data_IF_967456618770
#
_entry.id   IF_967456618770
#
_cell.length_a   1.000
_cell.length_b   1.000
_cell.length_c   1.000
_cell.angle_alpha   90.00
_cell.angle_beta   90.00
_cell.angle_gamma   90.00
#
_symmetry.space_group_name_H-M   'P 1'
#
loop_
_entity.id
_entity.type
_entity.pdbx_description
1 polymer ?
#
# COMPACT_ATOMS: atom_id res chain seq x y z
N UNK A 1 9.35 0.58 14.98
CA UNK A 1 8.21 2.02 14.53
C UNK A 1 8.15 1.47 12.94
N UNK A 2 7.39 1.94 12.08
CA UNK A 2 6.59 1.24 11.30
C UNK A 2 7.50 2.11 10.09
N UNK A 3 8.24 1.25 8.91
CA UNK A 3 9.04 1.67 7.95
C UNK A 3 8.61 2.21 6.73
N UNK A 4 7.33 3.22 7.09
CA UNK A 4 6.71 3.80 6.09
C UNK A 4 7.64 4.57 4.68
N UNK A 5 8.87 5.30 5.26
CA UNK A 5 9.61 5.64 4.33
C UNK A 5 9.96 4.50 2.68
N UNK A 6 10.58 3.75 4.11
CA UNK A 6 11.11 2.51 2.39
C UNK A 6 9.75 2.01 2.04
N UNK A 7 8.90 1.60 2.42
CA UNK A 7 7.58 0.76 1.90
C UNK A 7 7.10 2.05 0.92
N UNK A 8 7.13 3.29 0.77
CA UNK A 8 6.82 4.15 -0.18
C UNK A 8 7.73 4.03 -1.28
N UNK A 9 8.87 4.13 -0.87
CA UNK A 9 10.35 4.33 -2.00
C UNK A 9 10.20 2.93 -2.66
N UNK A 10 9.78 1.55 -2.22
CA UNK A 10 9.96 0.34 -3.22
C UNK A 10 8.43 0.41 -3.94
N UNK A 11 7.63 0.70 -3.01
CA UNK A 11 6.18 1.13 -4.37
C UNK A 11 6.45 2.29 -5.42
N UNK A 12 7.31 2.97 -5.26
CA UNK A 12 7.45 4.10 -6.15
C UNK A 12 8.58 3.97 -6.98
N UNK A 13 9.13 2.60 -7.08
CA UNK A 13 10.21 2.07 -7.49
C UNK A 13 9.45 0.99 -8.38
N UNK A 14 7.98 0.40 -7.85
CA UNK A 14 7.98 -1.00 -8.79
C UNK A 14 8.07 -2.39 -8.14
N UNK A 15 8.47 -2.04 -7.05
CA UNK A 15 9.52 -2.77 -6.15
C UNK A 15 8.15 -3.44 -5.38
N UNK A 16 6.83 -4.05 -5.68
CA UNK A 16 6.09 -4.41 -4.79
C UNK A 16 6.15 -5.49 -3.90
N UNK A 17 7.24 -6.36 -4.31
CA UNK A 17 7.38 -7.86 -3.65
C UNK A 17 8.32 -7.34 -2.33
N UNK A 18 9.22 -6.41 -2.56
CA UNK A 18 10.11 -5.82 -1.56
C UNK A 18 8.95 -4.65 -0.91
N UNK A 19 7.99 -4.13 -0.64
CA UNK A 19 6.99 -3.48 -0.32
C UNK A 19 6.31 -4.32 0.79
N UNK A 20 5.89 -5.81 0.04
CA UNK A 20 5.65 -6.39 0.91
C UNK A 20 6.18 -7.75 1.84
N UNK A 21 7.49 -7.56 1.34
CA UNK A 21 7.56 -8.16 2.67
C UNK A 21 8.67 -7.26 3.87
N UNK A 22 9.07 -5.93 3.82
CA UNK A 22 8.91 -4.73 4.69
C UNK A 22 7.60 -4.97 5.60
N UNK A 23 6.08 -4.99 5.07
CA UNK A 23 5.10 -5.01 5.89
C UNK A 23 4.88 -6.22 6.50
N UNK A 24 4.84 -7.47 5.94
CA UNK A 24 5.17 -9.07 6.81
C UNK A 24 5.96 -9.00 7.77
N UNK A 25 7.27 -8.37 7.49
CA UNK A 25 7.99 -8.11 8.83
C UNK A 25 7.64 -7.42 9.84
N UNK A 26 7.49 -6.18 9.76
CA UNK A 26 6.70 -5.31 10.80
C UNK A 26 5.70 -5.97 11.85
N UNK A 27 4.54 -6.34 10.52
CA UNK A 27 3.36 -7.39 11.28
C UNK A 27 4.20 -8.60 12.21
N UNK A 28 5.30 -9.26 11.87
CA UNK A 28 5.86 -10.30 12.78
C UNK A 28 6.27 -9.34 14.13
N UNK A 29 7.41 -8.43 13.82
CA UNK A 29 7.83 -7.53 15.20
C UNK A 29 6.90 -6.77 15.96
N UNK A 30 5.26 -6.15 15.50
CA UNK A 30 4.23 -6.14 16.03
C UNK A 30 3.61 -7.11 16.76
N UNK A 31 3.37 -8.53 16.09
CA UNK A 31 2.92 -9.64 17.21
C UNK A 31 4.07 -10.00 18.05
N UNK A 32 5.09 -9.97 17.90
CA UNK A 32 6.24 -10.29 19.01
C UNK A 32 5.80 -9.28 20.30
N UNK A 33 5.96 -8.27 19.90
CA UNK A 33 5.89 -7.05 20.49
C UNK A 33 4.44 -7.25 21.70
N UNK A 34 3.76 -7.43 21.65
CA UNK A 34 2.23 -7.82 21.42
C UNK A 34 1.94 -9.17 22.84
N UNK A 35 2.71 -10.47 22.05
CA UNK A 35 3.10 -11.73 23.01
C UNK A 35 3.83 -11.28 23.90
N UNK A 36 4.83 -10.38 24.05
CA UNK A 36 5.74 -10.14 25.09
C UNK A 36 5.04 -9.60 26.47
N UNK A 37 4.79 -9.76 27.86
CA UNK A 37 4.67 -8.97 29.25
C UNK A 37 5.23 -7.72 29.30
N UNK A 38 4.81 -6.66 28.56
CA UNK A 38 4.62 -5.39 28.08
C UNK A 38 4.39 -4.32 29.50
N UNK A 39 5.47 -3.35 29.94
CA UNK A 39 5.22 -2.21 30.36
C UNK A 39 5.31 -1.49 29.48
N UNK A 40 5.05 -1.68 28.30
CA UNK A 40 4.78 -0.76 26.78
C UNK A 40 4.21 0.49 26.87
N UNK A 41 4.65 1.52 26.44
CA UNK A 41 4.20 2.85 26.54
C UNK A 41 2.81 2.84 25.60
N UNK A 42 1.32 3.23 26.30
CA UNK A 42 0.30 3.72 25.49
C UNK A 42 1.08 4.40 24.46
N UNK A 43 1.46 5.62 24.85
CA UNK A 43 1.50 6.44 23.76
C UNK A 43 2.23 6.06 22.50
N UNK A 44 3.31 5.20 22.84
CA UNK A 44 3.93 4.90 21.84
C UNK A 44 2.72 3.66 20.70
N UNK A 45 1.76 3.01 21.13
CA UNK A 45 1.28 2.16 20.44
C UNK A 45 -0.09 3.08 19.67
N UNK A 46 -0.31 4.07 20.38
CA UNK A 46 -1.23 5.42 19.85
C UNK A 46 -0.22 5.87 18.37
N UNK A 47 1.25 5.92 18.55
CA UNK A 47 1.82 6.43 17.21
C UNK A 47 1.80 5.50 16.44
N UNK A 48 2.08 4.39 16.50
CA UNK A 48 2.20 3.36 16.26
C UNK A 48 0.62 3.37 15.03
N UNK A 49 -0.29 3.22 15.77
CA UNK A 49 -1.71 3.19 14.84
C UNK A 49 -1.93 4.28 14.14
N UNK A 50 -1.68 5.07 14.67
CA UNK A 50 -1.59 6.54 13.58
C UNK A 50 -0.69 6.42 12.37
N UNK A 51 0.27 6.03 12.65
CA UNK A 51 1.39 5.81 11.34
C UNK A 51 0.28 4.20 10.20
N UNK A 52 0.22 3.72 10.77
CA UNK A 52 -0.56 2.59 10.25
C UNK A 52 -1.82 3.34 9.47
N UNK A 53 -2.64 3.47 10.26
CA UNK A 53 -3.68 4.43 9.32
C UNK A 53 -3.33 5.60 8.14
N UNK A 54 -2.71 5.75 8.20
CA UNK A 54 -1.58 6.79 7.18
C UNK A 54 -1.58 5.53 6.07
N UNK A 55 -0.38 5.14 6.20
CA UNK A 55 0.02 3.91 5.65
C UNK A 55 -1.04 3.75 4.74
N UNK A 56 -2.38 2.85 5.45
CA UNK A 56 -3.60 1.96 4.75
C UNK A 56 -4.34 3.43 3.65
N UNK A 57 -4.65 4.64 3.97
CA UNK A 57 -5.18 5.73 3.47
C UNK A 57 -3.93 5.82 1.91
N UNK A 58 -2.95 6.31 2.24
CA UNK A 58 -2.09 6.23 0.97
C UNK A 58 -2.47 4.84 0.02
N UNK A 59 -2.26 3.41 0.47
CA UNK A 59 -2.34 2.58 0.03
C UNK A 59 -3.74 2.30 -1.29
N UNK A 60 -4.83 2.73 -0.50
CA UNK A 60 -6.24 3.10 -0.41
C UNK A 60 -6.24 3.87 -1.73
N UNK A 61 -5.46 4.85 -1.70
CA UNK A 61 -5.32 6.25 -2.60
C UNK A 61 -4.58 5.87 -3.64
N UNK A 62 -3.87 5.07 -3.92
CA UNK A 62 -3.10 4.44 -4.67
C UNK A 62 -3.81 3.36 -5.85
N UNK A 63 -4.80 2.53 -5.24
CA UNK A 63 -5.63 1.54 -5.63
C UNK A 63 -6.08 2.23 -6.21
N UNK A 64 -7.39 3.11 -5.92
CA UNK A 64 -7.76 3.94 -6.83
C UNK A 64 -7.20 4.65 -7.87
N UNK A 65 -6.34 5.69 -7.83
CA UNK A 65 -5.58 5.83 -9.04
C UNK A 65 -5.06 4.80 -10.32
N UNK A 66 -4.87 3.49 -9.36
CA UNK A 66 -4.76 2.31 -10.65
C UNK A 66 -5.84 1.80 -11.09
N UNK A 67 -7.26 2.15 -10.43
CA UNK A 67 -8.30 1.52 -11.34
C UNK A 67 -8.43 2.27 -11.94
N UNK A 68 -8.66 3.67 -11.76
CA UNK A 68 -8.79 4.72 -12.98
C UNK A 68 -7.93 4.95 -14.18
N UNK A 69 -6.53 4.81 -14.29
CA UNK A 69 -5.95 4.28 -14.92
C UNK A 69 -6.26 3.27 -15.70
N UNK A 70 -6.66 2.25 -15.32
CA UNK A 70 -7.28 0.68 -15.72
C UNK A 70 -8.32 0.86 -16.59
N UNK A 71 -9.27 1.75 -16.31
CA UNK A 71 -10.74 2.02 -16.55
C UNK A 71 -10.42 2.87 -17.85
N UNK A 72 -9.51 3.69 -17.46
CA UNK A 72 -9.00 4.74 -19.04
C UNK A 72 -8.58 4.11 -20.39
N UNK A 73 -7.45 3.27 -20.22
CA UNK A 73 -7.16 1.97 -20.36
C UNK A 73 -7.82 1.22 -21.45
N UNK A 74 -8.65 0.68 -20.93
CA UNK A 74 -10.12 -0.29 -21.43
C UNK A 74 -10.80 0.40 -22.39
N UNK A 75 -11.19 1.88 -21.88
CA UNK A 75 -11.93 3.08 -23.19
C UNK A 75 -11.11 2.98 -23.98
N UNK A 76 -9.93 3.47 -23.87
CA UNK A 76 -9.37 3.69 -24.97
C UNK A 76 -9.03 2.16 -26.27
N UNK A 77 -8.96 1.43 -25.54
CA UNK A 77 -9.00 0.23 -26.40
C UNK A 77 -10.30 -0.42 -27.04
N UNK A 78 -11.09 -0.07 -26.59
CA UNK A 78 -12.85 -0.03 -27.12
C UNK A 78 -12.83 0.95 -28.14
N UNK A 79 -12.33 1.98 -28.10
CA UNK A 79 -12.32 2.84 -28.98
C UNK A 79 -11.85 2.63 -29.97
N UNK A 80 -10.53 2.05 -30.29
CA UNK A 80 -9.52 1.69 -31.68
C UNK A 80 -9.88 0.81 -31.99
N UNK A 81 -11.21 -0.18 -31.34
CA UNK A 81 -11.58 -1.17 -31.85
C UNK A 81 -12.58 -0.82 -32.64
N UNK A 82 -13.66 -0.25 -32.26
CA UNK A 82 -14.64 0.71 -32.82
C UNK A 82 -13.95 1.26 -34.01
N UNK A 83 -13.01 2.44 -34.30
CA UNK A 83 -12.52 2.82 -35.05
C UNK A 83 -11.95 1.54 -36.14
N UNK A 84 -11.76 0.56 -36.01
CA UNK A 84 -10.81 -0.45 -36.42
C UNK A 84 -12.32 -1.24 -37.81
N UNK A 85 -13.19 -1.59 -36.88
CA UNK A 85 -14.49 -2.03 -37.21
C UNK A 85 -15.66 -1.31 -38.51
N UNK A 86 -15.19 -0.22 -38.18
CA UNK A 86 -15.96 0.53 -38.93
C UNK A 86 -15.58 1.64 -39.99
N UNK A 87 -14.30 0.36 -40.88
CA UNK A 87 -13.56 0.76 -42.11
C UNK A 87 -13.61 -0.53 -43.04
#
# INVERSE_FOLDING_TARGET
>A
MLPTAAIREAMEADQLDVAMELIAHHERDVRAALAAPSTADRSAWLGLLAEQNALLAHLKFARAQAAEALQRLKSNHDSVRAYRETR
#
